data_IF_556760372508
#
_entry.id   IF_556760372508
#
_cell.length_a   1.000
_cell.length_b   1.000
_cell.length_c   1.000
_cell.angle_alpha   90.00
_cell.angle_beta   90.00
_cell.angle_gamma   90.00
#
_symmetry.space_group_name_H-M   'P 1'
#
loop_
_entity.id
_entity.type
_entity.pdbx_description
1 polymer ?
#
# COMPACT_ATOMS: atom_id res chain seq x y z
N UNK A 1 34.10 20.88 28.30
CA UNK A 1 34.96 21.01 27.09
C UNK A 1 34.29 21.80 25.98
N UNK A 2 34.35 22.88 25.26
CA UNK A 2 33.99 23.79 24.28
C UNK A 2 33.26 22.66 23.68
N UNK A 3 32.26 23.12 22.74
CA UNK A 3 31.23 22.83 21.85
C UNK A 3 32.42 22.02 20.21
N UNK A 4 31.72 20.88 19.85
CA UNK A 4 32.75 20.40 18.85
C UNK A 4 32.63 21.55 17.51
N UNK A 5 31.67 22.07 17.72
CA UNK A 5 31.78 23.07 16.57
C UNK A 5 32.61 24.71 16.70
N UNK A 6 32.96 24.78 17.58
CA UNK A 6 33.69 25.60 18.39
C UNK A 6 35.61 25.60 17.52
N UNK A 7 36.20 24.38 17.11
CA UNK A 7 37.66 24.34 17.04
C UNK A 7 37.71 23.70 15.42
N UNK A 8 38.38 23.65 14.66
CA UNK A 8 38.81 24.29 13.20
C UNK A 8 38.15 23.01 12.27
N UNK A 9 37.08 23.24 12.05
CA UNK A 9 36.02 23.12 10.82
C UNK A 9 35.57 21.35 11.16
N UNK A 10 34.31 21.64 11.20
CA UNK A 10 33.11 20.74 11.09
C UNK A 10 33.62 19.56 9.74
N UNK A 11 33.98 20.41 8.97
CA UNK A 11 33.99 19.80 7.42
C UNK A 11 35.35 18.76 7.92
N UNK A 12 36.17 19.17 8.09
CA UNK A 12 37.17 18.27 8.73
C UNK A 12 36.64 17.15 8.97
N UNK A 13 36.13 16.98 10.12
CA UNK A 13 35.73 16.16 10.81
C UNK A 13 34.38 14.80 10.26
N UNK A 14 33.64 15.65 9.57
CA UNK A 14 33.12 15.16 8.45
C UNK A 14 33.67 14.27 7.38
N UNK A 15 34.79 14.66 7.01
CA UNK A 15 35.56 14.21 6.21
C UNK A 15 36.65 12.84 6.71
N UNK A 16 36.67 13.01 7.98
CA UNK A 16 38.02 12.10 8.84
C UNK A 16 37.12 11.12 9.67
N UNK A 17 35.36 11.08 9.67
CA UNK A 17 35.27 10.27 10.89
C UNK A 17 34.53 8.75 10.18
N UNK A 18 34.68 7.69 9.90
CA UNK A 18 34.26 6.64 8.95
C UNK A 18 32.85 6.48 9.97
N UNK A 19 31.87 6.93 10.87
CA UNK A 19 30.90 6.87 11.41
C UNK A 19 30.86 8.37 11.50
N UNK A 20 29.44 8.76 10.75
CA UNK A 20 29.00 10.06 11.38
C UNK A 20 28.28 10.10 12.64
N UNK A 21 27.49 8.56 12.91
CA UNK A 21 26.48 8.87 13.84
C UNK A 21 26.01 9.37 14.47
N UNK A 22 27.57 9.29 15.83
CA UNK A 22 27.85 9.68 16.84
C UNK A 22 28.28 11.42 17.01
N UNK A 23 29.02 11.83 15.81
CA UNK A 23 29.03 13.30 15.36
C UNK A 23 27.67 14.05 15.50
N UNK A 24 26.65 13.14 14.14
CA UNK A 24 25.15 13.92 14.42
C UNK A 24 24.61 14.11 15.61
N UNK A 25 24.37 12.97 15.92
CA UNK A 25 23.59 13.01 17.33
C UNK A 25 24.36 14.15 18.33
N UNK A 26 25.54 14.13 18.49
CA UNK A 26 26.11 15.46 19.25
C UNK A 26 25.76 16.56 18.73
N UNK A 27 25.75 17.03 17.67
CA UNK A 27 25.36 18.10 16.73
C UNK A 27 23.53 18.21 17.01
N UNK A 28 23.22 17.36 16.50
CA UNK A 28 21.45 17.46 16.67
C UNK A 28 21.54 17.87 18.38
N UNK A 29 21.87 17.49 19.35
CA UNK A 29 21.91 17.67 20.51
C UNK A 29 21.81 19.51 21.04
N UNK A 30 23.40 19.97 20.45
CA UNK A 30 23.63 21.14 20.08
C UNK A 30 22.59 21.80 19.96
N UNK A 31 21.89 21.72 18.42
CA UNK A 31 20.86 22.51 17.99
C UNK A 31 19.23 22.50 18.87
N UNK A 32 18.82 21.28 19.32
CA UNK A 32 18.32 21.22 20.33
C UNK A 32 18.28 21.93 21.21
N UNK A 33 19.10 22.07 21.75
CA UNK A 33 19.74 22.65 23.39
C UNK A 33 19.65 24.49 22.89
N UNK A 34 19.51 25.23 21.78
CA UNK A 34 19.62 26.27 20.93
C UNK A 34 21.58 27.17 21.31
N UNK A 35 22.45 25.42 21.66
CA UNK A 35 23.52 25.92 21.63
C UNK A 35 24.28 26.38 19.66
N UNK A 36 23.23 25.48 18.87
CA UNK A 36 24.13 25.93 17.46
C UNK A 36 22.72 26.18 16.72
N UNK A 37 22.95 26.94 15.64
CA UNK A 37 21.81 27.35 14.73
C UNK A 37 21.86 26.66 13.75
N UNK A 38 20.65 25.74 13.43
CA UNK A 38 21.08 25.20 11.74
C UNK A 38 21.12 25.95 10.47
N UNK A 39 21.04 27.02 10.37
CA UNK A 39 21.19 28.01 9.68
C UNK A 39 22.86 28.02 9.60
N UNK A 40 23.22 28.59 10.48
CA UNK A 40 25.31 28.32 10.99
C UNK A 40 25.40 26.90 10.87
N UNK A 41 25.09 25.66 11.15
CA UNK A 41 25.86 24.62 11.08
C UNK A 41 25.34 24.74 9.31
N UNK A 42 24.29 24.56 8.97
CA UNK A 42 24.62 24.54 7.08
C UNK A 42 25.73 25.24 6.65
N UNK A 43 25.59 26.74 6.59
CA UNK A 43 26.76 27.10 6.11
C UNK A 43 28.49 26.70 6.88
N UNK A 44 28.50 26.27 8.27
CA UNK A 44 29.95 25.45 8.34
C UNK A 44 30.21 24.48 7.10
N UNK A 45 28.93 23.79 6.45
CA UNK A 45 29.13 22.48 5.59
C UNK A 45 28.65 22.92 4.20
N UNK A 46 29.16 24.18 3.77
CA UNK A 46 29.39 24.41 2.53
C UNK A 46 30.73 23.87 1.45
N UNK A 47 32.00 23.70 2.39
CA UNK A 47 33.12 23.08 1.82
C UNK A 47 32.82 22.14 1.68
N UNK A 48 31.93 20.94 2.02
CA UNK A 48 31.93 19.61 2.47
C UNK A 48 30.56 18.94 1.21
N UNK A 49 29.46 20.02 1.31
CA UNK A 49 28.15 20.02 0.59
C UNK A 49 28.27 20.42 -0.67
N UNK A 50 29.26 21.43 -1.17
CA UNK A 50 29.88 21.64 -2.49
C UNK A 50 30.84 21.25 -2.89
N UNK A 51 31.85 20.59 -2.61
CA UNK A 51 32.65 20.16 -2.80
C UNK A 51 32.99 19.43 -4.06
N UNK A 52 34.42 19.87 -4.85
CA UNK A 52 34.33 18.91 -6.16
C UNK A 52 34.42 17.80 -6.08
N UNK A 53 35.27 17.35 -5.02
CA UNK A 53 35.14 15.95 -5.07
C UNK A 53 33.62 15.04 -4.75
N UNK A 54 33.35 14.22 -5.21
CA UNK A 54 31.99 13.43 -5.03
C UNK A 54 31.85 12.61 -3.87
N UNK A 55 32.90 12.04 -3.17
CA UNK A 55 32.64 11.11 -1.76
C UNK A 55 32.82 12.56 -0.80
N UNK A 56 33.22 13.38 -0.73
CA UNK A 56 33.14 14.45 0.21
C UNK A 56 31.70 14.87 0.53
N UNK A 57 31.11 15.04 -0.68
CA UNK A 57 29.53 15.51 -1.06
C UNK A 57 28.71 14.34 -0.51
N UNK A 58 28.85 13.38 -0.68
CA UNK A 58 28.21 12.05 -0.52
C UNK A 58 28.33 12.40 1.48
N UNK A 59 29.48 12.24 2.06
CA UNK A 59 29.74 12.32 3.57
C UNK A 59 29.06 13.64 3.96
N UNK A 60 29.08 14.56 3.41
CA UNK A 60 28.42 15.97 3.71
C UNK A 60 26.77 15.65 3.86
N UNK A 61 26.33 15.06 2.83
CA UNK A 61 25.03 14.74 2.52
C UNK A 61 24.75 13.79 3.70
N UNK A 62 25.11 12.65 3.54
CA UNK A 62 24.65 11.67 4.72
C UNK A 62 24.81 12.61 5.90
N UNK A 63 25.95 12.99 6.47
CA UNK A 63 25.79 13.52 7.89
C UNK A 63 24.34 14.44 8.01
N UNK A 64 24.19 15.28 6.69
CA UNK A 64 23.15 16.36 7.08
C UNK A 64 21.57 15.84 6.94
N UNK A 65 21.56 14.81 6.25
CA UNK A 65 20.46 13.82 6.44
C UNK A 65 20.31 13.38 7.70
N UNK A 66 21.43 13.02 8.39
CA UNK A 66 21.51 11.82 10.15
C UNK A 66 20.96 13.38 10.99
N UNK A 67 21.50 14.31 10.82
CA UNK A 67 20.87 15.53 11.81
C UNK A 67 19.42 15.76 11.66
N UNK A 68 18.96 15.62 10.17
CA UNK A 68 17.02 15.80 10.27
C UNK A 68 16.55 14.66 10.55
N UNK A 69 17.34 13.90 10.71
CA UNK A 69 16.50 12.49 11.00
C UNK A 69 16.31 12.22 13.11
N UNK A 70 16.89 13.29 13.57
CA UNK A 70 17.38 13.43 14.91
C UNK A 70 17.35 14.44 15.34
N UNK A 71 16.73 15.57 14.66
CA UNK A 71 16.08 16.52 15.28
C UNK A 71 14.72 16.79 15.52
N UNK A 72 13.83 17.09 16.32
CA UNK A 72 12.92 16.84 16.94
C UNK A 72 11.59 17.54 15.47
N UNK A 73 10.45 16.67 14.86
CA UNK A 73 9.87 16.97 14.18
C UNK A 73 8.93 18.54 13.92
N UNK A 74 9.10 19.07 15.00
CA UNK A 74 8.94 20.48 15.32
C UNK A 74 9.64 21.82 15.23
N UNK A 75 11.10 21.64 15.00
CA UNK A 75 12.08 22.13 15.35
C UNK A 75 12.01 23.27 14.35
N UNK A 76 12.05 22.80 12.78
CA UNK A 76 12.05 23.83 11.62
C UNK A 76 10.89 24.36 11.28
N UNK A 77 11.51 26.00 10.90
CA UNK A 77 10.75 27.16 10.66
C UNK A 77 10.08 26.65 9.22
N UNK A 78 8.70 27.37 8.71
CA UNK A 78 8.09 27.41 7.60
C UNK A 78 9.35 27.75 6.75
N UNK A 79 9.95 29.18 7.06
CA UNK A 79 10.86 29.54 6.38
C UNK A 79 12.13 28.33 5.85
N UNK A 80 12.49 27.71 7.01
CA UNK A 80 14.03 26.68 6.92
C UNK A 80 13.41 25.50 6.30
N UNK A 81 12.34 25.00 6.12
CA UNK A 81 11.75 23.91 5.14
C UNK A 81 11.72 24.34 3.67
N UNK A 82 11.11 25.54 3.51
CA UNK A 82 11.07 25.78 2.28
C UNK A 82 12.87 25.93 1.81
N UNK A 83 13.65 26.82 2.46
CA UNK A 83 15.11 26.48 1.83
C UNK A 83 15.58 25.02 2.19
N UNK A 84 15.39 24.24 3.00
CA UNK A 84 16.13 22.82 2.76
C UNK A 84 15.28 22.08 1.98
N UNK A 85 14.02 22.18 1.47
CA UNK A 85 13.73 21.09 0.61
C UNK A 85 14.11 21.99 -0.92
N UNK A 86 14.25 23.27 -1.08
CA UNK A 86 14.41 23.88 -2.56
C UNK A 86 16.54 23.21 -2.40
N UNK A 87 17.00 23.10 -0.71
CA UNK A 87 18.40 22.31 -1.45
C UNK A 87 18.30 20.79 -1.55
N UNK A 88 17.32 19.76 -1.12
CA UNK A 88 17.40 18.67 -1.48
C UNK A 88 17.01 18.35 -2.85
N UNK A 89 16.00 18.86 -3.49
CA UNK A 89 15.63 19.45 -4.85
C UNK A 89 17.01 19.72 -5.61
N UNK A 90 17.39 20.45 -5.55
CA UNK A 90 19.01 20.63 -6.62
C UNK A 90 20.09 19.42 -6.08
N UNK A 91 19.84 18.75 -5.02
CA UNK A 91 20.91 17.69 -4.72
C UNK A 91 20.44 16.45 -5.61
N UNK A 92 19.34 16.22 -6.28
CA UNK A 92 18.78 15.38 -7.38
C UNK A 92 19.28 15.32 -8.17
N UNK A 93 20.09 16.39 -8.75
CA UNK A 93 20.90 17.01 -9.82
C UNK A 93 22.26 15.87 -9.42
N UNK A 94 22.97 15.76 -8.30
CA UNK A 94 24.12 15.66 -8.12
C UNK A 94 24.59 13.83 -8.79
N UNK A 95 25.98 13.45 -8.32
CA UNK A 95 26.03 12.05 -8.87
C UNK A 95 25.37 11.09 -7.92
N UNK A 96 25.50 10.60 -8.74
CA UNK A 96 24.59 8.52 -7.84
C UNK A 96 25.08 8.40 -7.04
N UNK A 97 26.03 8.79 -6.14
CA UNK A 97 26.91 7.94 -4.79
C UNK A 97 25.86 9.30 -3.82
N UNK A 98 25.50 10.78 -4.07
CA UNK A 98 24.49 11.69 -3.65
C UNK A 98 23.34 11.36 -2.59
N UNK A 99 22.60 10.76 -4.08
CA UNK A 99 21.39 10.41 -4.36
C UNK A 99 20.56 9.77 -3.32
N UNK A 100 21.06 8.28 -2.78
CA UNK A 100 20.74 7.98 -1.59
C UNK A 100 20.46 8.39 -0.48
N UNK A 101 21.29 9.48 0.56
CA UNK A 101 20.92 10.50 1.07
C UNK A 101 20.04 11.32 0.85
N UNK A 102 19.57 11.90 -0.27
CA UNK A 102 18.89 12.84 -0.61
C UNK A 102 17.67 12.57 -0.39
N UNK A 103 17.62 11.14 -1.24
CA UNK A 103 16.19 10.09 -0.89
C UNK A 103 15.78 9.92 0.22
N UNK A 104 16.64 9.61 1.44
CA UNK A 104 16.05 9.27 2.49
C UNK A 104 16.16 10.50 3.18
N UNK A 105 16.66 11.32 3.29
CA UNK A 105 16.81 12.80 3.89
C UNK A 105 15.49 13.68 3.64
N UNK A 106 14.91 13.89 1.96
CA UNK A 106 13.67 13.91 1.59
C UNK A 106 12.64 13.54 2.73
N UNK A 107 12.54 11.91 2.64
CA UNK A 107 11.49 10.80 3.43
C UNK A 107 11.57 11.46 4.91
N UNK A 108 12.49 11.57 5.51
CA UNK A 108 12.08 12.20 7.01
C UNK A 108 11.85 13.59 6.82
N UNK A 109 12.33 14.65 5.96
CA UNK A 109 12.08 16.12 5.60
C UNK A 109 9.80 15.80 5.90
N UNK A 110 9.80 15.24 4.95
CA UNK A 110 8.46 15.18 4.46
C UNK A 110 7.11 15.16 6.01
N UNK A 111 8.22 14.52 7.11
CA UNK A 111 7.31 14.31 8.79
C UNK A 111 7.73 15.04 9.37
N UNK A 112 8.69 16.29 8.82
CA UNK A 112 8.17 17.06 9.63
C UNK A 112 7.43 18.19 9.96
N UNK A 113 6.32 18.22 11.29
CA UNK A 113 5.62 19.07 11.47
C UNK A 113 5.27 20.37 10.75
N UNK A 114 5.94 21.57 10.08
CA UNK A 114 5.62 22.57 9.18
C UNK A 114 6.43 22.33 7.85
N UNK A 115 6.17 21.04 7.79
CA UNK A 115 5.97 20.76 6.03
C UNK A 115 5.42 21.26 4.94
N UNK A 116 5.41 21.98 4.01
CA UNK A 116 4.42 22.79 3.34
C UNK A 116 4.28 21.45 2.24
N UNK A 117 3.39 20.65 1.86
CA UNK A 117 2.98 19.75 0.61
C UNK A 117 3.15 20.15 -0.82
N UNK A 118 3.36 21.83 -0.93
CA UNK A 118 3.33 22.57 -2.11
C UNK A 118 5.30 22.22 -2.56
N UNK A 119 5.51 22.41 -1.78
CA UNK A 119 7.52 21.54 -1.80
C UNK A 119 7.48 20.29 -2.51
N UNK A 120 6.42 19.59 -2.73
CA UNK A 120 6.83 17.78 -3.17
C UNK A 120 7.03 18.15 -4.45
N UNK A 121 6.23 19.29 -5.38
CA UNK A 121 6.07 19.69 -6.72
C UNK A 121 7.59 19.54 -7.41
N UNK A 122 7.94 20.41 -7.06
CA UNK A 122 9.66 20.30 -7.30
C UNK A 122 10.87 19.21 -7.31
N UNK A 123 10.36 18.52 -6.13
CA UNK A 123 10.96 17.22 -5.93
C UNK A 123 10.45 16.30 -6.61
N UNK A 124 9.12 15.83 -6.91
CA UNK A 124 8.85 14.84 -7.74
C UNK A 124 9.30 15.16 -9.59
N UNK A 125 9.29 16.37 -9.84
CA UNK A 125 9.72 16.99 -10.99
C UNK A 125 10.98 16.21 -11.02
N UNK A 126 12.05 17.45 -10.21
CA UNK A 126 13.48 16.96 -10.16
C UNK A 126 13.90 15.52 -10.46
N UNK A 127 12.82 14.45 -9.10
CA UNK A 127 13.35 13.23 -9.03
C UNK A 127 12.94 12.15 -10.14
N UNK A 128 12.14 12.52 -10.70
CA UNK A 128 11.32 11.70 -12.13
C UNK A 128 12.33 11.49 -13.41
N UNK A 129 13.08 13.16 -13.23
CA UNK A 129 13.48 13.57 -14.32
C UNK A 129 15.23 12.84 -14.14
N UNK A 130 15.88 12.95 -13.09
CA UNK A 130 16.85 13.16 -12.58
C UNK A 130 17.41 11.57 -12.15
N UNK A 131 16.43 10.88 -11.86
CA UNK A 131 16.86 9.68 -10.87
C UNK A 131 16.18 8.82 -11.22
N UNK A 132 17.08 7.93 -12.13
CA UNK A 132 16.06 5.91 -12.82
C UNK A 132 16.24 5.45 -11.31
N UNK A 133 14.77 5.22 -11.20
CA UNK A 133 14.37 4.35 -9.66
C UNK A 133 14.79 3.03 -9.99
N UNK A 134 14.91 2.28 -10.85
CA UNK A 134 15.06 0.78 -11.45
C UNK A 134 16.65 0.37 -10.67
N UNK A 135 17.70 2.13 -10.84
CA UNK A 135 19.39 1.66 -10.96
C UNK A 135 19.69 1.64 -9.48
N UNK A 136 18.93 2.41 -8.25
CA UNK A 136 18.70 2.27 -6.93
C UNK A 136 18.75 1.05 -6.23
N UNK A 137 18.91 1.44 -5.22
CA UNK A 137 19.03 0.20 -4.24
C UNK A 137 17.90 -0.51 -3.70
N UNK A 138 17.06 -1.26 -3.52
CA UNK A 138 16.23 -1.55 -2.67
C UNK A 138 15.54 -1.01 -1.97
N UNK A 139 15.87 -0.12 -1.12
CA UNK A 139 16.06 0.74 -0.08
C UNK A 139 15.50 2.18 -0.34
N UNK A 140 16.24 2.58 -1.45
CA UNK A 140 16.26 4.18 -2.07
C UNK A 140 14.61 3.50 -2.77
N UNK A 141 14.73 2.42 -3.91
CA UNK A 141 13.60 2.52 -4.14
C UNK A 141 11.99 2.42 -3.29
N UNK A 142 12.12 1.48 -2.45
CA UNK A 142 11.10 2.09 -1.22
C UNK A 142 10.69 3.44 -0.32
N UNK A 143 12.10 4.00 -0.19
CA UNK A 143 12.23 5.44 0.45
C UNK A 143 11.31 6.42 -0.94
N UNK A 144 11.78 6.47 -2.21
CA UNK A 144 10.93 6.80 -3.49
C UNK A 144 9.29 6.59 -2.89
N UNK A 145 8.80 4.97 -3.15
CA UNK A 145 7.53 4.78 -2.83
C UNK A 145 6.86 5.11 -1.69
N UNK A 146 7.55 5.27 -0.78
CA UNK A 146 7.02 5.80 0.96
C UNK A 146 6.75 7.31 0.61
N UNK A 147 7.99 8.07 0.01
CA UNK A 147 7.65 9.59 -0.09
C UNK A 147 6.10 10.08 -0.95
N UNK A 148 6.33 9.00 -1.91
CA UNK A 148 4.66 9.31 -2.36
C UNK A 148 3.86 9.00 -1.89
N UNK A 149 3.46 7.92 -0.90
CA UNK A 149 2.40 7.75 -0.19
C UNK A 149 2.26 8.69 0.95
N UNK A 150 3.26 9.25 1.60
CA UNK A 150 3.52 9.78 2.65
C UNK A 150 2.63 11.43 2.13
N UNK A 151 3.11 11.88 1.39
CA UNK A 151 2.02 13.30 -0.08
C UNK A 151 0.90 13.04 -0.30
N UNK A 152 0.55 11.28 -0.22
CA UNK A 152 -0.68 11.14 -0.41
C UNK A 152 -1.92 11.45 0.52
N UNK A 153 -0.97 10.97 1.91
CA UNK A 153 -1.74 11.06 2.91
C UNK A 153 -1.76 12.29 3.69
N UNK A 154 -0.81 13.19 3.65
CA UNK A 154 -1.00 14.54 3.71
C UNK A 154 -2.20 15.71 2.69
N UNK A 155 -2.19 15.61 1.63
CA UNK A 155 -2.86 15.59 1.09
C UNK A 155 -3.18 15.32 -0.43
N UNK A 156 -4.03 14.59 -0.59
CA UNK A 156 -4.41 13.91 -1.50
C UNK A 156 -4.91 14.88 -2.86
N UNK A 157 -5.06 16.30 -2.80
CA UNK A 157 -5.86 17.16 -3.31
C UNK A 157 -4.95 17.80 -4.16
N UNK A 158 -3.75 18.21 -2.94
CA UNK A 158 -2.40 18.48 -3.82
C UNK A 158 -1.96 17.36 -4.76
N UNK A 159 -1.37 16.43 -4.25
CA UNK A 159 -0.85 15.57 -5.46
C UNK A 159 -2.07 15.51 -6.96
N UNK A 160 -3.30 15.43 -6.60
CA UNK A 160 -4.24 15.10 -7.67
C UNK A 160 -3.51 16.62 -8.76
N UNK A 161 -3.34 17.71 -8.16
CA UNK A 161 -3.36 18.65 -8.69
C UNK A 161 -1.63 18.76 -9.81
N UNK A 162 -1.14 18.12 -9.19
CA UNK A 162 0.64 17.62 -9.81
C UNK A 162 0.02 17.36 -11.61
N UNK A 163 -0.97 16.42 -11.81
CA UNK A 163 -1.43 16.28 -13.25
C UNK A 163 -0.38 15.26 -13.74
N UNK A 164 -0.74 14.94 -14.83
CA UNK A 164 -0.51 13.57 -15.51
C UNK A 164 1.10 13.32 -15.61
N UNK A 165 1.77 14.67 -15.96
CA UNK A 165 3.52 14.52 -16.02
C UNK A 165 3.74 13.61 -14.83
N UNK A 166 2.87 13.94 -13.24
CA UNK A 166 3.13 12.96 -11.81
C UNK A 166 2.89 11.66 -12.77
N UNK A 167 2.02 11.50 -12.45
CA UNK A 167 1.67 10.19 -12.78
C UNK A 167 2.41 9.18 -13.98
N UNK A 168 2.51 9.93 -14.68
CA UNK A 168 4.20 9.11 -15.92
C UNK A 168 5.31 9.08 -14.97
N UNK A 169 5.54 10.01 -14.29
CA UNK A 169 7.07 9.80 -13.35
C UNK A 169 6.73 8.32 -12.35
N UNK A 170 5.87 8.34 -11.60
CA UNK A 170 5.38 7.45 -10.61
C UNK A 170 5.41 6.25 -11.27
N UNK A 171 4.78 5.73 -12.40
CA UNK A 171 4.39 4.80 -13.29
C UNK A 171 5.92 4.80 -13.73
N UNK A 172 6.56 5.23 -14.02
CA UNK A 172 7.34 4.56 -14.69
C UNK A 172 8.78 4.80 -13.95
N UNK A 173 8.70 5.29 -12.54
CA UNK A 173 9.28 4.21 -11.26
C UNK A 173 8.93 3.15 -10.69
N UNK A 174 7.79 2.75 -11.11
CA UNK A 174 7.28 1.65 -10.49
C UNK A 174 7.54 0.76 -11.64
N UNK A 175 7.98 1.02 -12.92
CA UNK A 175 7.93 -0.26 -14.21
C UNK A 175 9.04 -0.92 -13.45
N UNK A 176 9.00 -2.41 -13.58
CA UNK A 176 10.39 -3.51 -13.26
C UNK A 176 10.92 -3.07 -11.88
N UNK A 177 10.08 -3.05 -11.16
CA UNK A 177 10.37 -3.34 -9.54
C UNK A 177 10.20 -4.75 -9.44
N UNK A 178 11.14 -5.29 -8.58
CA UNK A 178 11.22 -7.45 -8.67
C UNK A 178 11.57 -7.45 -7.08
N UNK A 179 11.78 -6.60 -6.22
CA UNK A 179 11.60 -7.03 -5.06
C UNK A 179 10.49 -6.94 -4.23
N UNK A 180 9.84 -8.30 -3.81
CA UNK A 180 8.60 -8.32 -3.56
C UNK A 180 8.14 -7.69 -2.36
N UNK A 181 9.18 -7.09 -1.54
CA UNK A 181 8.73 -6.12 -0.32
C UNK A 181 8.44 -5.17 -0.81
N UNK A 182 8.96 -4.16 -1.72
CA UNK A 182 8.58 -2.98 -2.46
C UNK A 182 7.22 -3.16 -3.87
N UNK A 183 7.28 -4.30 -4.05
CA UNK A 183 6.16 -4.58 -4.60
C UNK A 183 4.65 -4.57 -3.80
N UNK A 184 4.80 -5.53 -2.81
CA UNK A 184 3.92 -5.56 -1.84
C UNK A 184 3.57 -4.06 -1.06
N UNK A 185 4.35 -3.24 -0.80
CA UNK A 185 4.29 -1.87 -0.50
C UNK A 185 3.08 -1.20 -1.69
N UNK A 186 4.03 -1.15 -3.02
CA UNK A 186 2.60 -0.50 -3.91
C UNK A 186 1.87 -1.04 -4.12
N UNK A 187 1.36 -2.68 -4.43
CA UNK A 187 0.10 -3.01 -4.39
C UNK A 187 -0.46 -2.90 -3.08
N UNK A 188 -0.42 -2.63 -1.74
CA UNK A 188 -0.74 -2.01 -0.63
C UNK A 188 -1.63 -0.71 -0.87
N UNK A 189 -0.69 0.33 -1.15
CA UNK A 189 -1.25 1.83 -1.46
C UNK A 189 -1.92 2.01 -2.76
N UNK A 190 -1.76 1.34 -4.15
CA UNK A 190 -2.04 1.84 -5.49
C UNK A 190 -3.62 1.70 -5.17
N UNK A 191 -4.45 1.08 -4.78
CA UNK A 191 -5.71 0.74 -5.11
C UNK A 191 -6.03 2.11 -4.39
N UNK A 192 -5.78 2.96 -3.24
CA UNK A 192 -6.15 4.01 -2.91
C UNK A 192 -5.78 4.96 -3.66
N UNK A 193 -4.72 5.08 -3.96
CA UNK A 193 -4.63 6.34 -5.40
C UNK A 193 -4.61 5.84 -6.03
N UNK A 194 -4.80 4.94 -6.79
CA UNK A 194 -6.00 4.72 -8.18
C UNK A 194 -7.35 5.32 -8.42
N UNK A 195 -8.14 5.10 -6.77
CA UNK A 195 -9.28 5.44 -6.83
C UNK A 195 -9.43 7.16 -6.31
N UNK A 196 -8.13 7.94 -6.32
CA UNK A 196 -8.41 9.28 -5.62
C UNK A 196 -7.54 10.29 -6.90
N UNK A 197 -6.95 9.92 -7.79
CA UNK A 197 -5.85 10.41 -8.57
C UNK A 197 -7.00 9.72 -10.06
N UNK A 198 -7.20 10.91 -10.76
CA UNK A 198 -7.78 11.07 -12.15
C UNK A 198 -6.56 10.72 -13.49
N UNK A 199 -6.46 9.67 -13.73
CA UNK A 199 -5.95 9.14 -14.68
C UNK A 199 -5.81 9.52 -15.97
N UNK A 200 -7.06 10.04 -16.40
CA UNK A 200 -6.66 11.01 -17.47
C UNK A 200 -6.51 9.89 -18.94
N UNK A 201 -5.64 10.38 -19.71
CA UNK A 201 -5.07 9.33 -21.21
C UNK A 201 -4.34 8.36 -20.75
N UNK A 202 -3.84 8.21 -19.43
CA UNK A 202 -2.60 7.63 -18.86
C UNK A 202 -3.20 5.92 -18.23
N UNK A 203 -4.57 5.46 -18.76
CA UNK A 203 -5.14 4.47 -18.24
C UNK A 203 -4.82 3.24 -18.78
N UNK A 204 -4.24 3.24 -20.17
CA UNK A 204 -3.43 2.21 -20.92
C UNK A 204 -2.14 2.28 -20.17
N UNK A 205 -1.41 3.06 -19.72
CA UNK A 205 0.15 2.93 -19.64
C UNK A 205 0.28 2.40 -18.15
N UNK A 206 -0.67 2.92 -17.43
CA UNK A 206 -0.87 2.67 -15.87
C UNK A 206 -0.98 1.29 -15.67
N UNK A 207 -2.58 0.78 -16.60
CA UNK A 207 -3.01 -0.25 -16.53
C UNK A 207 -1.74 -1.78 -17.02
N UNK A 208 -0.66 -1.30 -18.31
CA UNK A 208 0.44 -2.54 -18.28
C UNK A 208 1.48 -2.26 -17.55
N UNK A 209 1.68 -0.79 -16.22
CA UNK A 209 2.78 -1.20 -15.88
C UNK A 209 2.29 -2.16 -14.76
N UNK A 210 0.98 -2.23 -14.33
CA UNK A 210 0.43 -2.98 -13.05
C UNK A 210 -0.01 -4.66 -13.22
N UNK A 211 -0.59 -4.77 -14.65
CA UNK A 211 -1.07 -5.92 -15.22
C UNK A 211 0.28 -6.83 -15.42
N UNK A 212 1.48 -6.00 -15.87
CA UNK A 212 2.57 -7.20 -16.39
C UNK A 212 2.98 -7.78 -15.21
N UNK A 213 2.70 -7.95 -13.62
CA UNK A 213 2.67 -8.84 -12.69
C UNK A 213 1.60 -10.05 -12.68
N UNK A 214 0.93 -9.95 -13.74
CA UNK A 214 -0.21 -10.82 -13.80
C UNK A 214 0.26 -11.97 -14.47
N UNK A 215 -0.20 -13.20 -14.40
CA UNK A 215 -0.53 -13.95 -12.89
C UNK A 215 1.31 -14.07 -11.93
N UNK A 216 1.11 -13.78 -10.57
CA UNK A 216 1.97 -13.89 -9.88
C UNK A 216 3.04 -14.69 -10.42
N UNK A 217 3.81 -15.11 -10.56
CA UNK A 217 5.00 -16.38 -11.09
C UNK A 217 6.27 -15.70 -9.64
N UNK A 218 5.97 -16.03 -8.67
CA UNK A 218 7.22 -16.10 -7.55
C UNK A 218 7.78 -17.18 -6.78
N UNK A 219 8.67 -17.27 -6.55
CA UNK A 219 9.36 -18.14 -5.59
C UNK A 219 10.24 -17.45 -4.63
N UNK A 220 9.59 -17.44 -3.38
CA UNK A 220 10.76 -17.07 -2.12
C UNK A 220 12.24 -18.00 -1.85
N UNK A 221 12.92 -17.33 -1.51
CA UNK A 221 13.92 -18.24 -1.38
C UNK A 221 13.84 -18.94 0.10
N UNK A 222 14.51 -19.76 0.12
CA UNK A 222 14.06 -20.99 1.36
C UNK A 222 14.67 -19.91 2.60
N UNK A 223 15.70 -19.48 2.62
CA UNK A 223 16.50 -18.56 3.26
C UNK A 223 15.97 -17.43 4.26
N UNK A 224 14.73 -16.64 3.21
CA UNK A 224 14.75 -15.32 3.41
C UNK A 224 14.22 -15.23 5.01
N UNK A 225 14.76 -14.69 5.87
CA UNK A 225 13.91 -14.44 7.38
C UNK A 225 12.90 -13.34 7.39
N UNK A 226 12.65 -12.77 6.09
CA UNK A 226 11.18 -12.13 6.10
C UNK A 226 10.54 -11.97 4.55
N UNK A 227 10.12 -13.60 4.33
CA UNK A 227 9.57 -13.92 3.09
C UNK A 227 8.37 -13.11 3.05
N UNK A 228 8.11 -12.71 1.93
CA UNK A 228 6.72 -12.37 1.28
C UNK A 228 6.43 -13.51 0.59
N UNK A 229 5.40 -13.96 0.66
CA UNK A 229 4.66 -15.27 -0.45
C UNK A 229 4.08 -14.78 -1.49
N UNK A 230 4.45 -15.88 -2.29
CA UNK A 230 3.75 -15.55 -3.82
C UNK A 230 1.88 -15.18 -3.34
N UNK A 231 1.01 -16.00 -2.75
CA UNK A 231 0.04 -15.34 -2.83
C UNK A 231 -0.47 -13.99 -1.38
N UNK A 232 0.68 -13.81 -1.15
CA UNK A 232 0.62 -12.40 -0.68
C UNK A 232 0.74 -11.44 -1.72
N UNK A 233 1.62 -11.59 -2.63
CA UNK A 233 1.69 -10.84 -3.75
C UNK A 233 0.30 -10.73 -4.82
N UNK A 234 0.15 -11.91 -5.01
CA UNK A 234 -1.35 -12.21 -5.90
C UNK A 234 -2.95 -11.43 -5.05
N UNK A 235 -2.47 -11.43 -3.82
CA UNK A 235 -3.47 -11.15 -2.78
C UNK A 235 -3.62 -9.34 -3.07
N UNK A 236 -2.44 -8.97 -2.78
CA UNK A 236 -2.52 -7.28 -3.40
C UNK A 236 -2.50 -6.89 -4.37
N UNK A 237 -1.92 -7.40 -5.30
CA UNK A 237 -2.36 -7.17 -6.75
C UNK A 237 -3.66 -6.65 -7.27
N UNK A 238 -4.46 -8.03 -7.34
CA UNK A 238 -5.90 -8.01 -7.75
C UNK A 238 -6.81 -6.79 -6.97
N UNK A 239 -6.66 -6.19 -6.19
CA UNK A 239 -7.45 -5.01 -5.92
C UNK A 239 -7.11 -3.52 -6.56
N UNK A 240 -5.50 -3.80 -7.14
CA UNK A 240 -4.94 -2.67 -8.09
C UNK A 240 -5.65 -2.51 -9.49
N UNK A 241 -5.73 -4.15 -9.84
CA UNK A 241 -6.56 -4.36 -11.17
C UNK A 241 -7.74 -4.11 -11.32
N UNK A 242 -8.69 -4.20 -9.96
CA UNK A 242 -10.19 -4.04 -10.12
C UNK A 242 -10.31 -2.28 -9.75
N UNK A 243 -8.89 -1.34 -9.41
CA UNK A 243 -9.46 -0.24 -8.52
C UNK A 243 -10.58 0.72 -8.95
N UNK A 244 -10.11 0.82 -10.44
CA UNK A 244 -11.70 2.24 -11.25
C UNK A 244 -11.91 0.72 -12.30
N UNK A 245 -13.01 1.72 -12.32
CA UNK A 245 -14.02 1.15 -13.76
C UNK A 245 -13.50 0.59 -15.07
N UNK A 246 -12.39 2.06 -15.07
CA UNK A 246 -11.93 2.22 -16.47
C UNK A 246 -10.65 1.21 -16.71
N UNK A 247 -10.76 0.49 -16.22
CA UNK A 247 -9.54 -0.71 -16.32
C UNK A 247 -10.59 -2.16 -16.69
N UNK A 248 -11.52 -1.99 -16.52
CA UNK A 248 -12.86 -3.65 -16.98
C UNK A 248 -12.22 -3.80 -18.00
N UNK A 249 -12.40 -3.73 -19.39
CA UNK A 249 -11.97 -3.97 -20.50
C UNK A 249 -10.50 -4.68 -20.87
N UNK A 250 -10.09 -4.25 -20.50
CA UNK A 250 -8.47 -4.49 -20.53
C UNK A 250 -7.92 -5.59 -19.06
N UNK A 251 -8.87 -5.65 -18.22
CA UNK A 251 -8.63 -6.51 -17.07
C UNK A 251 -9.69 -8.13 -17.71
N UNK A 252 -10.53 -7.54 -18.52
CA UNK A 252 -11.16 -8.87 -19.25
C UNK A 252 -10.16 -9.64 -20.13
N UNK A 253 -9.91 -8.72 -21.20
CA UNK A 253 -8.72 -9.06 -22.36
C UNK A 253 -7.49 -9.75 -21.16
N UNK A 254 -7.40 -9.33 -20.36
CA UNK A 254 -5.47 -9.86 -19.69
C UNK A 254 -6.70 -11.74 -19.33
N UNK A 255 -7.56 -11.51 -18.44
CA UNK A 255 -8.12 -12.42 -17.59
C UNK A 255 -8.52 -13.60 -19.20
N UNK A 256 -9.40 -13.57 -20.27
CA UNK A 256 -9.46 -14.27 -21.56
C UNK A 256 -8.39 -15.23 -21.80
N UNK A 257 -7.31 -14.08 -22.02
CA UNK A 257 -5.78 -14.62 -22.19
C UNK A 257 -5.10 -15.80 -21.54
N UNK A 258 -5.39 -15.20 -20.24
CA UNK A 258 -4.61 -15.94 -18.81
C UNK A 258 -5.43 -17.32 -18.79
N UNK A 259 -6.73 -17.42 -19.09
CA UNK A 259 -7.77 -18.76 -18.86
C UNK A 259 -7.13 -19.81 -19.55
N UNK A 260 -6.88 -18.65 -20.90
CA UNK A 260 -6.25 -19.79 -22.10
C UNK A 260 -4.97 -20.75 -22.13
N UNK A 261 -4.25 -19.99 -21.09
CA UNK A 261 -2.76 -20.44 -20.76
C UNK A 261 -2.96 -21.93 -20.48
N UNK A 262 -1.46 -22.43 -20.40
CA UNK A 262 -1.36 -23.84 -20.30
C UNK A 262 -1.02 -24.04 -18.60
N UNK A 263 -0.89 -22.79 -17.93
CA UNK A 263 -0.35 -22.17 -16.75
C UNK A 263 -1.41 -22.77 -15.38
N UNK A 264 -1.82 -23.64 -14.75
CA UNK A 264 -2.76 -24.10 -13.56
C UNK A 264 -2.99 -22.75 -12.70
N UNK A 265 -2.20 -22.13 -12.45
CA UNK A 265 -1.81 -21.00 -11.48
C UNK A 265 -3.06 -20.13 -12.20
N UNK A 266 -2.30 -19.26 -12.94
CA UNK A 266 -2.75 -18.21 -14.35
C UNK A 266 -4.23 -18.43 -14.36
N UNK A 267 -4.88 -19.87 -14.82
CA UNK A 267 -6.53 -19.89 -14.76
C UNK A 267 -7.26 -19.83 -12.99
N UNK A 268 -6.76 -20.47 -12.01
CA UNK A 268 -6.83 -19.80 -10.55
C UNK A 268 -6.86 -18.67 -10.47
N UNK A 269 -5.96 -17.74 -10.64
CA UNK A 269 -6.15 -16.44 -10.26
C UNK A 269 -7.31 -15.88 -11.14
N UNK A 270 -7.44 -16.33 -12.62
CA UNK A 270 -8.28 -15.81 -13.41
C UNK A 270 -9.40 -15.79 -12.82
N UNK A 271 -9.35 -17.46 -12.84
CA UNK A 271 -11.11 -17.21 -12.10
C UNK A 271 -11.22 -16.31 -10.58
N UNK A 272 -10.15 -16.33 -9.90
CA UNK A 272 -10.07 -15.65 -8.77
C UNK A 272 -10.82 -14.31 -8.50
N UNK A 273 -10.04 -13.52 -9.45
CA UNK A 273 -10.29 -12.03 -9.87
C UNK A 273 -11.57 -11.89 -11.12
N UNK A 274 -11.60 -12.79 -11.77
CA UNK A 274 -13.65 -12.40 -12.38
C UNK A 274 -14.53 -12.80 -11.13
N UNK A 275 -14.24 -13.84 -10.82
CA UNK A 275 -15.67 -14.50 -10.22
C UNK A 275 -15.64 -14.18 -9.06
N UNK A 276 -15.07 -13.50 -8.45
CA UNK A 276 -15.05 -12.89 -6.76
C UNK A 276 -16.13 -11.63 -6.87
N UNK A 277 -15.57 -10.66 -7.92
CA UNK A 277 -16.51 -9.56 -8.05
C UNK A 277 -17.98 -9.89 -8.78
N UNK A 278 -17.80 -10.72 -9.62
CA UNK A 278 -19.09 -10.73 -10.15
C UNK A 278 -19.99 -11.74 -9.76
N UNK A 279 -19.58 -12.62 -8.90
CA UNK A 279 -20.51 -13.48 -8.08
C UNK A 279 -21.22 -12.57 -6.95
N UNK A 280 -20.30 -11.56 -6.01
CA UNK A 280 -20.71 -10.71 -5.22
C UNK A 280 -21.68 -10.30 -5.81
N UNK A 281 -22.12 -9.03 -7.06
CA UNK A 281 -22.81 -8.43 -7.85
C UNK A 281 -23.53 -9.51 -8.47
N UNK A 282 -23.66 -10.43 -8.75
CA UNK A 282 -24.87 -11.52 -9.37
C UNK A 282 -25.32 -11.55 -8.13
N UNK A 283 -25.22 -11.61 -6.50
CA UNK A 283 -26.13 -11.47 -6.06
C UNK A 283 -27.69 -11.02 -5.62
N UNK A 284 -27.23 -9.40 -6.52
CA UNK A 284 -28.46 -8.68 -7.00
C UNK A 284 -29.33 -9.16 -7.69
N UNK A 285 -29.29 -9.98 -8.59
CA UNK A 285 -29.67 -10.25 -9.98
C UNK A 285 -30.94 -11.18 -9.50
N UNK A 286 -31.98 -10.88 -9.62
CA UNK A 286 -33.54 -12.24 -9.48
C UNK A 286 -33.29 -13.09 -10.57
N UNK A 287 -32.02 -14.01 -10.75
CA UNK A 287 -32.04 -14.94 -11.89
C UNK A 287 -31.69 -16.22 -11.07
N UNK A 288 -32.53 -17.39 -10.46
CA UNK A 288 -32.31 -18.63 -9.95
C UNK A 288 -31.10 -19.58 -10.42
N UNK A 289 -30.87 -19.33 -11.82
CA UNK A 289 -30.03 -20.52 -11.71
C UNK A 289 -27.94 -19.72 -11.34
N UNK A 290 -28.48 -18.38 -11.89
CA UNK A 290 -27.57 -17.49 -12.03
C UNK A 290 -26.72 -17.64 -9.93
N UNK A 291 -27.92 -17.06 -9.54
CA UNK A 291 -27.85 -17.22 -7.63
C UNK A 291 -27.27 -18.39 -7.22
N UNK A 292 -28.02 -19.54 -7.47
CA UNK A 292 -27.27 -20.57 -7.23
C UNK A 292 -25.80 -20.87 -7.76
N UNK A 293 -25.57 -21.07 -8.81
CA UNK A 293 -23.89 -21.01 -8.61
C UNK A 293 -23.38 -20.28 -8.33
N UNK A 294 -23.24 -18.84 -8.63
CA UNK A 294 -22.59 -18.06 -7.41
C UNK A 294 -22.69 -17.69 -5.69
N UNK A 295 -23.86 -18.40 -4.96
CA UNK A 295 -24.01 -18.81 -3.63
C UNK A 295 -22.83 -20.32 -3.60
N UNK A 296 -22.70 -21.14 -4.79
CA UNK A 296 -21.84 -22.03 -4.51
C UNK A 296 -20.12 -21.88 -4.30
N UNK A 297 -19.90 -20.98 -5.80
CA UNK A 297 -18.69 -20.02 -5.89
C UNK A 297 -18.15 -19.59 -4.64
N UNK A 298 -18.95 -18.47 -4.31
CA UNK A 298 -18.61 -17.64 -3.11
C UNK A 298 -18.49 -18.52 -1.40
N UNK A 299 -19.40 -19.62 -1.79
CA UNK A 299 -19.45 -20.71 -0.36
C UNK A 299 -17.56 -21.56 -0.94
N UNK A 300 -17.65 -21.99 -1.79
CA UNK A 300 -15.75 -22.42 -2.41
C UNK A 300 -14.88 -21.41 -2.01
N UNK A 301 -14.99 -19.93 -1.91
CA UNK A 301 -14.01 -19.00 -1.89
C UNK A 301 -13.79 -19.12 -0.14
N UNK A 302 -14.89 -18.55 0.43
CA UNK A 302 -14.85 -18.64 2.12
C UNK A 302 -14.20 -19.94 2.32
N UNK A 303 -14.54 -21.41 2.28
CA UNK A 303 -13.63 -22.59 2.66
C UNK A 303 -12.46 -22.45 2.27
N UNK A 304 -11.75 -21.81 1.18
CA UNK A 304 -10.36 -21.66 0.51
C UNK A 304 -9.94 -20.62 1.21
N UNK A 305 -10.40 -19.93 2.34
CA UNK A 305 -9.99 -18.59 3.08
C UNK A 305 -9.03 -17.91 2.90
N UNK A 306 -9.80 -17.45 1.43
CA UNK A 306 -9.20 -16.35 0.61
C UNK A 306 -9.87 -14.62 1.37
N UNK A 307 -8.62 -14.54 1.25
CA UNK A 307 -8.95 -12.40 1.57
C UNK A 307 -9.80 -11.88 1.21
N UNK A 308 -9.77 -11.62 -0.11
CA UNK A 308 -11.05 -11.12 -0.52
C UNK A 308 -12.24 -11.16 0.17
N UNK A 309 -12.57 -12.09 0.61
CA UNK A 309 -13.55 -12.55 0.91
C UNK A 309 -13.99 -12.26 2.07
N UNK A 310 -13.15 -12.13 3.63
CA UNK A 310 -12.69 -11.63 4.52
C UNK A 310 -13.12 -9.73 4.72
N UNK A 311 -12.09 -9.60 3.37
CA UNK A 311 -12.28 -7.85 3.36
C UNK A 311 -13.52 -7.23 2.48
N UNK A 312 -14.33 -8.04 2.08
CA UNK A 312 -15.84 -7.85 1.54
C UNK A 312 -16.72 -8.10 2.10
N UNK A 313 -16.39 -8.80 3.43
CA UNK A 313 -17.81 -9.01 4.48
C UNK A 313 -19.10 -8.22 4.35
N UNK A 314 -18.71 -6.32 4.45
CA UNK A 314 -20.04 -6.06 5.02
C UNK A 314 -20.39 -5.65 3.35
N UNK A 315 -19.66 -6.34 2.43
CA UNK A 315 -20.70 -6.05 1.07
C UNK A 315 -21.17 -7.72 0.93
N UNK A 316 -20.75 -8.59 1.23
CA UNK A 316 -21.53 -9.60 0.91
C UNK A 316 -22.51 -10.29 1.65
N UNK A 317 -22.73 -10.20 2.98
CA UNK A 317 -22.98 -10.24 3.56
C UNK A 317 -24.49 -10.19 3.94
N UNK A 318 -24.64 -8.61 3.68
CA UNK A 318 -26.21 -8.05 3.76
C UNK A 318 -27.34 -8.95 2.19
N UNK A 319 -26.13 -8.93 1.06
CA UNK A 319 -26.80 -9.46 -0.35
C UNK A 319 -27.12 -11.21 0.29
N UNK A 320 -26.31 -12.08 1.14
CA UNK A 320 -26.24 -13.59 1.74
C UNK A 320 -27.79 -13.86 2.46
N UNK A 321 -27.18 -12.81 3.18
CA UNK A 321 -28.86 -12.69 3.94
C UNK A 321 -30.00 -12.38 3.48
N UNK A 322 -30.33 -10.90 2.96
CA UNK A 322 -31.07 -11.01 1.96
C UNK A 322 -31.62 -12.52 1.31
N UNK A 323 -30.54 -12.84 0.39
CA UNK A 323 -31.00 -14.48 0.02
C UNK A 323 -31.53 -15.38 0.75
N UNK A 324 -31.65 -15.62 2.09
CA UNK A 324 -32.26 -16.17 3.46
C UNK A 324 -33.45 -16.74 3.10
N UNK A 325 -34.03 -15.62 3.26
CA UNK A 325 -35.44 -15.39 2.90
C UNK A 325 -35.95 -15.23 1.74
N UNK A 326 -35.53 -15.46 0.47
CA UNK A 326 -35.47 -15.73 -1.17
C UNK A 326 -36.97 -16.36 -1.29
N UNK A 327 -38.16 -15.62 -1.87
CA UNK A 327 -39.15 -16.27 -2.23
C UNK A 327 -39.45 -17.34 -2.86
N UNK A 328 -38.54 -17.48 -4.36
CA UNK A 328 -38.89 -17.75 -5.19
C UNK A 328 -38.20 -19.46 -5.38
N UNK A 329 -37.05 -19.31 -4.13
CA UNK A 329 -36.40 -20.89 -4.58
C UNK A 329 -36.27 -20.78 -3.01
N UNK A 330 -36.39 -22.69 -2.86
CA UNK A 330 -35.67 -22.91 -1.42
C UNK A 330 -34.75 -23.43 -1.29
N UNK A 331 -33.97 -23.96 -2.33
CA UNK A 331 -32.60 -23.71 -2.82
C UNK A 331 -31.62 -22.76 -2.49
N UNK A 332 -32.28 -21.56 -3.30
CA UNK A 332 -31.49 -20.30 -2.58
C UNK A 332 -31.36 -19.83 -1.21
N UNK A 333 -32.76 -20.13 -1.00
CA UNK A 333 -32.51 -19.86 1.36
C UNK A 333 -31.45 -20.83 1.78
N UNK A 334 -31.64 -22.09 0.74
CA UNK A 334 -30.60 -23.21 2.05
C UNK A 334 -29.45 -23.22 1.36
N UNK A 335 -28.88 -22.91 0.42
CA UNK A 335 -27.43 -22.55 -0.27
C UNK A 335 -26.84 -21.06 0.59
N UNK A 336 -27.72 -20.32 0.73
CA UNK A 336 -27.20 -18.90 1.46
C UNK A 336 -26.63 -18.96 2.83
N UNK A 337 -28.07 -19.99 3.70
CA UNK A 337 -27.87 -20.23 4.74
C UNK A 337 -26.87 -21.03 4.84
N UNK A 338 -26.24 -21.99 4.10
CA UNK A 338 -24.87 -22.57 4.29
C UNK A 338 -24.21 -22.00 4.46
N UNK A 339 -23.67 -20.95 3.56
CA UNK A 339 -22.91 -20.04 2.86
C UNK A 339 -22.34 -19.04 4.13
N UNK A 340 -23.49 -18.43 5.03
CA UNK A 340 -23.75 -18.07 6.05
C UNK A 340 -23.27 -18.25 7.27
N UNK A 341 -23.30 -19.53 7.03
CA UNK A 341 -22.73 -20.83 8.00
C UNK A 341 -20.77 -20.74 7.99
N UNK A 342 -20.77 -21.13 6.54
CA UNK A 342 -19.38 -21.39 6.42
C UNK A 342 -18.57 -19.74 6.32
N UNK A 343 -18.85 -18.61 6.26
CA UNK A 343 -18.52 -17.77 6.42
C UNK A 343 -17.61 -17.61 8.23
N UNK A 344 -19.02 -18.09 9.36
CA UNK A 344 -18.80 -17.97 10.61
C UNK A 344 -17.26 -19.14 11.28
N UNK A 345 -17.25 -19.97 10.37
CA UNK A 345 -15.94 -21.30 10.02
C UNK A 345 -15.12 -21.06 10.03
N UNK A 346 -15.11 -20.16 8.99
CA UNK A 346 -13.43 -19.95 8.36
C UNK A 346 -12.96 -18.75 8.26
N UNK A 347 -13.93 -17.42 8.51
CA UNK A 347 -13.41 -16.23 9.04
C UNK A 347 -12.94 -15.65 10.21
N UNK A 348 -11.80 -15.30 10.41
CA UNK A 348 -11.36 -14.96 11.83
C UNK A 348 -12.34 -14.01 13.03
N UNK A 349 -12.52 -14.30 13.95
CA UNK A 349 -13.45 -13.77 15.07
C UNK A 349 -13.20 -12.02 14.69
N UNK A 350 -12.25 -11.51 14.70
CA UNK A 350 -12.59 -10.03 14.21
C UNK A 350 -13.51 -8.86 13.84
N UNK A 351 -12.79 -10.19 12.61
CA UNK A 351 -13.59 -10.03 11.19
C UNK A 351 -15.57 -9.82 10.83
N UNK A 352 -15.66 -11.18 12.37
CA UNK A 352 -17.09 -11.60 11.83
C UNK A 352 -18.25 -10.37 13.12
N UNK A 353 -17.28 -10.05 14.57
CA UNK A 353 -17.87 -9.14 15.11
C UNK A 353 -18.40 -8.08 14.90
N UNK A 354 -18.19 -7.64 14.31
CA UNK A 354 -19.05 -6.06 13.95
C UNK A 354 -20.12 -6.47 13.14
N UNK A 355 -20.51 -7.82 12.12
CA UNK A 355 -21.57 -7.77 11.60
C UNK A 355 -22.66 -9.08 12.44
N UNK A 356 -22.52 -9.50 13.71
CA UNK A 356 -22.92 -10.49 14.37
C UNK A 356 -24.13 -9.93 14.40
N UNK A 357 -24.45 -9.14 15.04
CA UNK A 357 -25.62 -8.52 15.75
C UNK A 357 -26.69 -8.60 14.74
N UNK A 358 -26.24 -7.79 13.13
CA UNK A 358 -27.15 -7.97 11.99
C UNK A 358 -27.40 -9.07 11.72
N UNK A 359 -26.70 -9.88 10.76
CA UNK A 359 -26.97 -11.52 10.84
C UNK A 359 -28.07 -12.17 11.87
N UNK A 360 -27.45 -11.98 13.33
CA UNK A 360 -28.44 -13.15 14.28
C UNK A 360 -29.58 -12.45 14.07
N UNK A 361 -30.15 -10.90 13.52
CA UNK A 361 -31.39 -10.28 13.97
C UNK A 361 -32.14 -10.92 12.11
N UNK A 362 -31.52 -10.75 11.29
CA UNK A 362 -32.00 -10.95 9.86
C UNK A 362 -32.37 -12.84 9.35
N UNK A 363 -31.43 -13.40 10.34
CA UNK A 363 -31.18 -15.12 10.65
C UNK A 363 -32.87 -15.48 10.79
N UNK A 364 -33.40 -14.36 11.72
CA UNK A 364 -34.53 -14.82 12.64
C UNK A 364 -35.34 -15.58 11.55
N UNK A 365 -36.26 -14.74 10.33
CA UNK A 365 -37.22 -15.23 9.56
C UNK A 365 -37.25 -16.46 9.34
N UNK A 366 -36.17 -16.96 9.08
CA UNK A 366 -35.47 -18.22 7.85
C UNK A 366 -36.04 -19.38 9.08
N UNK A 367 -36.00 -19.39 10.75
CA UNK A 367 -36.28 -20.25 11.51
C UNK A 367 -37.31 -20.77 11.40
N UNK A 368 -38.50 -19.89 11.06
CA UNK A 368 -40.10 -20.65 10.36
C UNK A 368 -40.07 -20.75 9.19
N UNK A 369 -39.08 -21.29 8.58
CA UNK A 369 -39.49 -21.02 7.03
C UNK A 369 -40.51 -22.56 6.98
N UNK A 370 -41.09 -22.44 5.60
CA UNK A 370 -42.30 -23.56 5.55
C UNK A 370 -41.65 -24.79 5.76
N UNK A 371 -39.97 -25.35 5.09
CA UNK A 371 -39.00 -25.94 4.56
C UNK A 371 -38.49 -26.67 5.62
N UNK A 372 -38.70 -27.77 5.72
CA UNK A 372 -37.31 -28.35 7.25
C UNK A 372 -36.24 -28.12 6.98
N UNK A 373 -35.85 -28.47 5.76
CA UNK A 373 -34.23 -28.54 5.34
C UNK A 373 -33.86 -26.85 5.30
N UNK A 374 -34.54 -26.11 4.80
CA UNK A 374 -33.87 -24.33 5.21
C UNK A 374 -34.02 -23.94 6.21
N UNK A 375 -34.89 -24.56 7.34
CA UNK A 375 -35.32 -24.53 9.03
C UNK A 375 -33.65 -25.13 9.53
N UNK A 376 -33.20 -26.17 9.14
CA UNK A 376 -32.04 -26.94 10.00
C UNK A 376 -31.14 -26.18 9.39
N UNK A 377 -30.94 -25.79 7.91
CA UNK A 377 -29.73 -24.91 7.74
C UNK A 377 -29.70 -23.63 8.76
N UNK A 378 -31.21 -23.12 9.20
CA UNK A 378 -30.98 -21.63 9.70
C UNK A 378 -30.36 -21.81 10.85
N UNK A 379 -30.89 -23.01 11.48
CA UNK A 379 -30.51 -23.27 13.26
C UNK A 379 -29.32 -23.55 13.15
N UNK A 380 -28.16 -24.41 12.33
CA UNK A 380 -27.06 -24.25 12.18
C UNK A 380 -26.32 -22.92 11.48
N UNK A 381 -26.68 -22.26 10.79
CA UNK A 381 -25.85 -20.99 10.80
C UNK A 381 -26.03 -20.15 11.90
N UNK A 382 -27.53 -20.08 12.54
CA UNK A 382 -27.47 -18.82 13.66
C UNK A 382 -27.00 -19.75 15.14
N UNK A 383 -26.74 -20.47 15.31
CA UNK A 383 -26.07 -21.64 16.36
C UNK A 383 -24.21 -20.89 15.75
N UNK A 384 -23.81 -21.14 15.03
CA UNK A 384 -22.54 -21.07 14.79
C UNK A 384 -22.34 -19.59 14.91
N UNK A 385 -23.21 -18.40 14.66
CA UNK A 385 -23.05 -16.94 14.79
C UNK A 385 -22.88 -17.13 15.84
N UNK A 386 -23.76 -17.42 16.80
CA UNK A 386 -24.33 -17.31 18.43
C UNK A 386 -22.77 -17.19 19.01
N UNK A 387 -22.29 -18.32 18.70
CA UNK A 387 -20.80 -18.21 19.26
C UNK A 387 -19.88 -17.87 18.91
N UNK A 388 -19.79 -16.52 17.85
CA UNK A 388 -18.42 -15.86 17.13
C UNK A 388 -18.72 -14.79 18.38
N UNK A 389 -17.37 -14.77 18.98
CA UNK A 389 -16.84 -14.38 20.03
C UNK A 389 -17.01 -14.76 21.51
N UNK A 390 -17.79 -15.47 21.61
CA UNK A 390 -17.54 -16.54 23.06
C UNK A 390 -16.81 -17.18 23.61
N UNK A 391 -16.74 -17.19 24.83
CA UNK A 391 -15.81 -17.96 25.56
C UNK A 391 -15.37 -19.39 24.94
N UNK A 392 -14.10 -19.72 24.64
CA UNK A 392 -13.65 -21.06 24.43
C UNK A 392 -13.72 -21.13 22.82
N UNK A 393 -14.06 -20.41 22.10
CA UNK A 393 -14.38 -20.21 20.35
C UNK A 393 -12.38 -20.06 20.35
N UNK A 394 -12.24 -21.69 20.07
CA UNK A 394 -10.53 -21.50 19.01
C UNK A 394 -10.98 -20.94 17.32
#
# INVERSE_FOLDING_TARGET
MEPVWHKPDLAEQIIKTDDVSQLSQSIAEDIVAGRLDITSMTESMASVLTNQNVHIRERGMIFFTQILKEIPKDYLTEKQIKFISKFYVDRLQDNHRVIPAVLEGYLAFVDMKNYDVKCSGEYFTALFRDVVCQSQVRQDRYNIYMTVKKILDLDATYLKSLGPDFICGLIVSMNGERDPRNLLYLFNFLPEFLRKVPLGHLVEEVFEVISCYYPIDFHPSPNDPAAVSRNDLAAALCPCLCAVPVFGEQCLILLIEKLDSSLRVAKIDSLKLLIVPLAIDALEYDNKDLLLVMIDLLTHFVRANNSIMTESLQTILPRLINLTTYAKSMDIRTKSLQCVYEVANCCATPHLLPHKQTVLLALAPALDDPKRLTRRAAVQARTRWFLVGAPGEE
#
